data_IF_292897014008
#
_entry.id   IF_292897014008
#
_cell.length_a   1.000
_cell.length_b   1.000
_cell.length_c   1.000
_cell.angle_alpha   90.00
_cell.angle_beta   90.00
_cell.angle_gamma   90.00
#
_symmetry.space_group_name_H-M   'P 1'
#
loop_
_entity.id
_entity.type
_entity.pdbx_description
1 polymer ?
#
# COMPACT_ATOMS: atom_id res chain seq x y z
N UNK A 1 15.66 -5.19 -17.64
CA UNK A 1 15.15 -5.72 -16.75
C UNK A 1 15.82 -5.72 -15.65
N UNK A 2 15.30 -5.57 -14.61
CA UNK A 2 15.84 -6.23 -13.07
C UNK A 2 15.18 -6.66 -12.50
N UNK A 3 15.10 -8.12 -11.71
CA UNK A 3 14.91 -9.21 -10.59
C UNK A 3 15.67 -9.18 -9.49
N UNK A 4 14.55 -9.00 -8.21
CA UNK A 4 15.53 -9.07 -7.51
C UNK A 4 14.92 -10.78 -6.76
N UNK A 5 15.75 -11.76 -6.57
CA UNK A 5 15.20 -12.94 -6.23
C UNK A 5 14.39 -13.94 -6.65
N UNK A 6 14.66 -13.92 -7.87
CA UNK A 6 13.15 -14.26 -8.80
C UNK A 6 12.62 -15.74 -8.30
N UNK A 7 13.46 -16.50 -7.88
CA UNK A 7 13.47 -18.30 -7.40
C UNK A 7 13.00 -18.52 -6.05
N UNK A 8 12.93 -17.35 -5.17
CA UNK A 8 12.91 -17.49 -3.85
C UNK A 8 11.44 -17.71 -3.05
N UNK A 9 11.29 -18.76 -2.63
CA UNK A 9 10.07 -19.06 -2.37
C UNK A 9 9.11 -20.36 -3.80
N UNK A 10 10.33 -20.50 -4.58
CA UNK A 10 9.85 -21.52 -5.80
C UNK A 10 10.29 -22.68 -5.21
N UNK A 11 9.64 -23.96 -6.00
CA UNK A 11 10.27 -25.35 -5.79
C UNK A 11 11.29 -25.32 -7.06
N UNK A 12 12.05 -26.71 -7.08
CA UNK A 12 13.30 -26.57 -8.08
C UNK A 12 12.75 -26.85 -9.54
N UNK A 13 10.99 -27.12 -9.95
CA UNK A 13 11.00 -27.04 -11.10
C UNK A 13 10.50 -25.92 -11.47
N UNK A 14 9.38 -25.20 -10.71
CA UNK A 14 8.99 -23.78 -10.65
C UNK A 14 10.14 -22.88 -11.32
N UNK A 15 11.10 -22.69 -10.67
CA UNK A 15 12.64 -22.31 -10.38
C UNK A 15 13.06 -22.24 -11.73
N UNK A 16 13.14 -23.58 -12.26
CA UNK A 16 13.96 -23.50 -13.62
C UNK A 16 13.01 -23.32 -14.54
N UNK A 17 11.36 -23.49 -14.53
CA UNK A 17 10.67 -22.59 -15.63
C UNK A 17 10.59 -21.17 -15.43
N UNK A 18 10.81 -20.57 -14.21
CA UNK A 18 10.42 -19.33 -14.72
C UNK A 18 11.99 -18.34 -14.65
N UNK A 19 13.30 -18.82 -14.40
CA UNK A 19 14.57 -18.48 -15.29
C UNK A 19 14.49 -19.09 -16.91
N UNK A 20 14.26 -20.13 -17.43
CA UNK A 20 13.72 -20.36 -18.64
C UNK A 20 12.90 -19.36 -19.59
N UNK A 21 11.96 -18.92 -18.84
CA UNK A 21 11.10 -17.92 -19.55
C UNK A 21 11.85 -16.43 -19.66
N UNK A 22 13.02 -16.34 -17.85
CA UNK A 22 13.58 -14.84 -18.30
C UNK A 22 14.65 -15.05 -19.70
N UNK A 23 15.35 -16.58 -19.91
CA UNK A 23 16.26 -16.58 -20.85
C UNK A 23 15.38 -16.38 -22.12
N UNK A 24 13.98 -16.67 -22.52
CA UNK A 24 13.33 -16.07 -23.84
C UNK A 24 12.94 -15.12 -23.50
N UNK A 25 12.55 -14.04 -22.81
CA UNK A 25 12.83 -12.75 -22.93
C UNK A 25 14.52 -12.39 -23.36
N UNK A 26 15.16 -12.82 -23.36
CA UNK A 26 16.77 -12.11 -23.78
C UNK A 26 16.60 -12.31 -25.22
N UNK A 27 15.55 -13.55 -25.91
CA UNK A 27 16.18 -13.95 -27.42
C UNK A 27 14.89 -12.64 -27.92
N UNK A 28 14.59 -11.64 -26.84
CA UNK A 28 13.70 -10.40 -27.55
C UNK A 28 14.44 -9.15 -27.83
N UNK A 29 15.93 -9.04 -27.58
CA UNK A 29 16.63 -7.88 -27.55
C UNK A 29 16.83 -7.21 -26.25
N UNK A 30 16.09 -8.23 -25.12
CA UNK A 30 15.76 -7.47 -23.19
C UNK A 30 17.34 -7.96 -22.54
N UNK A 31 17.75 -6.75 -22.42
CA UNK A 31 19.03 -7.52 -21.35
C UNK A 31 17.92 -7.49 -19.97
N UNK A 32 18.10 -8.88 -19.39
CA UNK A 32 17.74 -9.24 -18.01
C UNK A 32 18.40 -9.50 -16.89
N UNK A 33 18.55 -9.14 -16.20
CA UNK A 33 19.79 -9.22 -14.66
C UNK A 33 19.28 -9.37 -13.34
N UNK A 34 19.24 -10.51 -12.64
CA UNK A 34 18.55 -11.56 -11.49
C UNK A 34 19.72 -11.56 -10.79
N UNK A 35 19.51 -11.28 -9.57
CA UNK A 35 19.79 -11.42 -8.44
C UNK A 35 19.37 -12.91 -8.16
N UNK A 36 20.54 -13.59 -7.68
CA UNK A 36 19.81 -15.50 -7.20
C UNK A 36 20.95 -15.83 -6.14
N UNK A 37 19.68 -16.44 -5.14
CA UNK A 37 20.25 -16.88 -4.19
C UNK A 37 20.85 -18.66 -4.32
N UNK A 38 21.56 -19.11 -4.20
CA UNK A 38 22.07 -20.28 -4.02
C UNK A 38 21.62 -21.25 -5.59
N UNK A 39 21.69 -21.03 -6.68
CA UNK A 39 21.33 -21.53 -7.79
C UNK A 39 21.82 -23.15 -7.66
N UNK A 40 20.76 -24.15 -8.35
CA UNK A 40 21.07 -25.37 -8.58
C UNK A 40 21.63 -25.58 -10.19
N UNK A 41 22.79 -26.65 -10.39
CA UNK A 41 23.57 -26.66 -11.11
C UNK A 41 23.18 -26.19 -12.43
N UNK A 42 22.07 -26.98 -12.43
CA UNK A 42 20.95 -26.78 -14.11
C UNK A 42 20.61 -25.49 -14.19
N UNK A 43 19.82 -24.76 -13.06
CA UNK A 43 19.32 -23.17 -13.06
C UNK A 43 20.56 -22.58 -13.45
N UNK A 44 22.02 -22.81 -12.92
CA UNK A 44 23.03 -22.24 -13.18
C UNK A 44 23.71 -21.99 -14.72
N UNK A 45 23.28 -23.46 -14.86
CA UNK A 45 23.86 -23.27 -16.71
C UNK A 45 23.05 -22.50 -17.65
N UNK A 46 21.78 -21.71 -17.65
CA UNK A 46 20.81 -21.15 -18.28
C UNK A 46 21.75 -19.78 -18.12
N UNK A 47 22.21 -18.96 -17.15
CA UNK A 47 22.92 -18.16 -17.34
C UNK A 47 24.33 -17.80 -18.44
N UNK A 48 24.49 -16.65 -19.40
CA UNK A 48 25.47 -16.73 -20.23
C UNK A 48 26.63 -15.93 -19.40
N UNK A 49 26.32 -14.66 -18.58
CA UNK A 49 27.52 -14.03 -17.75
C UNK A 49 26.87 -14.04 -16.31
N UNK A 50 28.12 -14.17 -15.29
CA UNK A 50 28.36 -13.79 -14.21
C UNK A 50 28.31 -12.72 -13.22
N UNK A 51 28.35 -12.38 -12.51
CA UNK A 51 28.91 -11.35 -11.25
C UNK A 51 29.04 -11.47 -10.01
N UNK A 52 29.74 -11.55 -9.82
CA UNK A 52 30.00 -12.36 -8.06
C UNK A 52 30.24 -11.38 -6.93
N UNK A 53 30.08 -10.86 -6.24
CA UNK A 53 29.93 -10.28 -5.00
C UNK A 53 30.51 -10.45 -3.66
N UNK A 54 31.53 -9.47 -3.33
CA UNK A 54 31.49 -10.61 -1.87
C UNK A 54 32.31 -8.99 -0.69
N UNK A 55 31.71 -8.71 0.10
CA UNK A 55 31.45 -7.67 1.27
C UNK A 55 31.77 -6.21 0.30
N UNK A 56 30.77 -6.38 -0.63
CA UNK A 56 30.60 -4.83 -1.50
C UNK A 56 31.95 -4.72 -2.76
N UNK A 57 32.94 -6.27 -2.64
CA UNK A 57 33.50 -6.03 -4.23
C UNK A 57 33.39 -6.95 -4.82
N UNK A 58 33.67 -6.62 -6.24
CA UNK A 58 33.61 -7.31 -7.07
C UNK A 58 34.61 -8.75 -7.33
N UNK A 59 34.50 -10.18 -7.20
CA UNK A 59 35.25 -11.21 -6.76
C UNK A 59 35.47 -11.74 -8.51
N UNK A 60 34.69 -11.73 -9.64
CA UNK A 60 34.44 -11.93 -10.55
C UNK A 60 33.18 -10.90 -11.62
N UNK A 61 33.56 -10.79 -12.81
CA UNK A 61 32.59 -10.59 -13.76
C UNK A 61 33.41 -10.94 -14.88
N UNK A 62 31.84 -12.04 -15.77
CA UNK A 62 32.10 -12.80 -17.05
C UNK A 62 31.67 -13.77 -17.52
N UNK A 63 31.31 -14.88 -18.76
CA UNK A 63 30.82 -15.54 -19.05
C UNK A 63 31.15 -16.78 -17.78
N UNK A 64 29.78 -17.47 -17.88
CA UNK A 64 30.10 -18.68 -16.62
C UNK A 64 31.08 -19.74 -17.30
N UNK A 65 31.59 -20.06 -18.53
CA UNK A 65 32.35 -20.95 -18.80
C UNK A 65 34.22 -20.82 -18.60
N UNK A 66 34.40 -19.33 -18.29
CA UNK A 66 35.70 -18.78 -17.21
C UNK A 66 35.60 -19.08 -16.03
N UNK A 67 34.19 -19.13 -15.22
CA UNK A 67 34.27 -19.04 -14.01
C UNK A 67 35.45 -20.09 -13.26
N UNK A 68 35.55 -21.08 -13.46
CA UNK A 68 36.49 -22.27 -13.25
C UNK A 68 38.05 -22.27 -13.36
N UNK A 69 38.30 -21.90 -14.65
CA UNK A 69 39.83 -21.54 -14.79
C UNK A 69 40.33 -20.44 -14.17
N UNK A 70 39.34 -19.08 -13.56
CA UNK A 70 39.44 -17.73 -13.06
C UNK A 70 39.50 -18.27 -11.61
N UNK A 71 39.01 -19.04 -10.71
CA UNK A 71 39.43 -19.68 -9.44
C UNK A 71 40.74 -20.52 -9.59
N UNK A 72 40.99 -21.39 -10.24
CA UNK A 72 41.58 -21.90 -10.43
C UNK A 72 43.01 -21.00 -10.91
N UNK A 73 43.05 -19.94 -11.30
CA UNK A 73 44.43 -19.45 -11.39
C UNK A 73 44.97 -18.63 -10.10
N UNK A 74 44.11 -19.26 -8.96
CA UNK A 74 44.52 -18.11 -7.71
C UNK A 74 44.59 -19.60 -7.10
N UNK A 75 44.83 -20.44 -7.60
CA UNK A 75 44.46 -22.16 -6.62
C UNK A 75 43.81 -22.34 -5.84
N UNK A 76 42.55 -22.08 -6.04
CA UNK A 76 41.22 -22.41 -5.54
C UNK A 76 40.56 -23.38 -6.53
N UNK A 77 40.84 -24.60 -6.47
CA UNK A 77 40.57 -26.06 -7.23
C UNK A 77 38.85 -26.21 -7.14
N UNK A 78 37.79 -26.57 -7.67
CA UNK A 78 36.41 -26.99 -7.70
C UNK A 78 36.63 -28.23 -7.20
N UNK A 79 36.19 -28.90 -6.72
CA UNK A 79 36.17 -30.64 -6.70
C UNK A 79 34.81 -31.08 -7.65
N UNK A 80 35.67 -32.29 -7.72
CA UNK A 80 34.91 -32.55 -9.00
C UNK A 80 33.41 -33.10 -8.58
N UNK A 81 32.27 -33.14 -9.12
CA UNK A 81 30.92 -33.26 -9.11
C UNK A 81 30.68 -32.12 -7.47
N UNK A 82 30.93 -31.46 -7.49
CA UNK A 82 30.62 -30.21 -7.17
C UNK A 82 30.05 -28.74 -7.45
N UNK A 83 28.90 -28.58 -7.00
CA UNK A 83 28.16 -27.70 -7.62
C UNK A 83 28.51 -26.24 -7.56
N UNK A 84 29.33 -25.45 -9.08
CA UNK A 84 29.92 -23.89 -9.29
C UNK A 84 29.46 -23.04 -8.40
N UNK A 85 28.20 -23.23 -8.45
CA UNK A 85 27.49 -22.15 -7.64
C UNK A 85 27.77 -22.28 -6.10
N UNK A 86 27.18 -23.16 -5.04
CA UNK A 86 27.97 -23.09 -4.37
C UNK A 86 29.55 -23.19 -3.71
N UNK A 87 30.06 -23.44 -5.07
CA UNK A 87 31.80 -23.29 -4.75
C UNK A 87 31.92 -21.55 -4.55
N UNK A 88 31.34 -21.17 -5.40
CA UNK A 88 31.73 -19.50 -5.76
C UNK A 88 30.88 -18.68 -4.28
N UNK A 89 29.44 -19.60 -3.86
CA UNK A 89 29.16 -18.49 -2.88
C UNK A 89 29.69 -18.84 -1.75
N UNK A 90 30.07 -20.41 -1.65
CA UNK A 90 30.99 -20.58 -0.20
C UNK A 90 31.84 -20.01 -0.11
N UNK A 91 33.04 -19.10 -1.18
CA UNK A 91 34.18 -18.50 -1.14
C UNK A 91 33.99 -16.79 -1.03
N UNK A 92 32.66 -16.80 -1.67
CA UNK A 92 32.43 -15.32 -1.36
C UNK A 92 32.27 -15.23 0.56
N UNK A 93 31.76 -16.17 0.93
CA UNK A 93 31.26 -16.46 2.46
C UNK A 93 32.07 -15.57 3.21
N UNK A 94 32.10 -14.76 4.31
CA UNK A 94 33.11 -14.34 5.26
C UNK A 94 33.67 -15.26 6.58
N UNK A 95 33.34 -16.68 6.50
CA UNK A 95 33.65 -17.79 7.25
C UNK A 95 35.08 -18.25 6.40
N UNK A 96 35.83 -17.97 4.96
CA UNK A 96 37.00 -19.34 4.98
C UNK A 96 38.26 -18.82 5.70
N UNK A 97 38.61 -19.91 5.40
CA UNK A 97 40.63 -20.24 5.68
C UNK A 97 41.23 -18.87 5.10
N UNK A 98 40.74 -19.48 3.93
CA UNK A 98 41.28 -19.03 2.52
C UNK A 98 41.30 -17.52 1.98
N UNK A 99 41.18 -16.29 2.73
CA UNK A 99 40.86 -15.06 2.73
C UNK A 99 41.82 -14.18 1.93
N UNK A 100 43.30 -14.42 2.27
CA UNK A 100 44.09 -13.62 1.53
C UNK A 100 43.98 -14.44 0.14
N UNK A 101 43.71 -15.33 -0.31
CA UNK A 101 43.52 -15.74 -2.05
C UNK A 101 42.14 -15.07 -2.78
N UNK A 102 40.98 -14.94 -1.99
CA UNK A 102 40.12 -14.00 -2.33
C UNK A 102 40.29 -12.66 -2.61
N UNK A 103 41.04 -12.17 -1.48
CA UNK A 103 41.43 -10.55 -1.76
C UNK A 103 42.42 -10.19 -2.84
N UNK A 104 43.51 -11.44 -3.00
CA UNK A 104 44.18 -11.18 -4.49
C UNK A 104 43.34 -11.17 -5.55
N UNK A 105 41.92 -12.08 -5.98
CA UNK A 105 41.36 -12.37 -6.81
C UNK A 105 40.37 -10.94 -7.04
N UNK A 106 40.07 -9.78 -6.13
CA UNK A 106 39.16 -8.95 -6.37
C UNK A 106 40.33 -7.78 -6.74
N UNK A 107 41.76 -7.79 -6.09
CA UNK A 107 42.23 -6.86 -6.75
C UNK A 107 42.65 -6.66 -8.02
N UNK A 108 43.08 -8.27 -8.67
CA UNK A 108 42.90 -8.61 -10.24
C UNK A 108 41.96 -8.25 -10.95
N UNK A 109 40.54 -8.46 -10.05
CA UNK A 109 39.48 -8.23 -11.21
C UNK A 109 38.73 -6.95 -11.52
N UNK A 110 39.60 -6.19 -10.01
CA UNK A 110 39.47 -4.52 -10.07
C UNK A 110 40.42 -4.01 -11.34
N UNK A 111 41.72 -4.42 -10.80
CA UNK A 111 42.76 -4.13 -12.53
C UNK A 111 41.82 -4.56 -14.00
N UNK A 112 41.43 -5.53 -14.04
CA UNK A 112 40.81 -5.88 -15.60
C UNK A 112 39.54 -5.26 -15.88
N UNK A 113 39.09 -4.54 -14.45
CA UNK A 113 37.62 -3.87 -14.92
C UNK A 113 38.49 -2.35 -15.16
N UNK A 114 39.44 -1.55 -14.54
CA UNK A 114 39.66 -0.66 -15.19
C UNK A 114 40.22 -0.33 -16.87
N UNK A 115 40.79 -1.65 -17.10
CA UNK A 115 41.43 -1.47 -18.21
C UNK A 115 40.24 -1.79 -19.43
N UNK A 116 39.21 -2.15 -19.30
CA UNK A 116 37.78 -2.33 -19.94
C UNK A 116 37.47 -0.92 -20.03
N UNK A 117 37.53 -0.79 -21.66
CA UNK A 117 36.86 0.87 -21.65
C UNK A 117 35.54 1.56 -20.95
N UNK A 118 35.19 2.14 -19.80
CA UNK A 118 34.44 2.67 -19.47
C UNK A 118 33.37 2.20 -20.41
N UNK A 119 32.13 1.37 -19.58
CA UNK A 119 30.95 1.14 -20.80
C UNK A 119 30.15 2.42 -21.10
N UNK A 120 30.13 2.67 -22.17
CA UNK A 120 29.33 3.84 -22.91
C UNK A 120 28.25 4.29 -22.09
N UNK A 121 28.22 4.63 -20.65
CA UNK A 121 27.02 5.40 -20.47
C UNK A 121 26.81 5.86 -21.17
N UNK A 122 25.12 5.56 -21.32
CA UNK A 122 24.28 6.91 -22.63
C UNK A 122 24.73 7.78 -22.13
N UNK A 123 25.39 8.78 -23.03
CA UNK A 123 25.74 10.59 -22.51
C UNK A 123 24.32 10.88 -22.29
N UNK A 124 24.52 11.81 -21.19
CA UNK A 124 22.99 12.01 -20.66
C UNK A 124 22.10 12.65 -21.50
N UNK A 125 22.45 13.04 -22.73
CA UNK A 125 21.93 13.77 -23.85
C UNK A 125 21.07 12.91 -24.57
N UNK A 126 21.29 11.05 -24.37
CA UNK A 126 20.44 10.05 -24.82
C UNK A 126 19.77 9.71 -23.52
N UNK A 127 19.39 9.80 -22.50
CA UNK A 127 18.12 9.38 -21.60
C UNK A 127 17.27 10.42 -22.29
N UNK A 128 15.92 8.86 -22.24
CA UNK A 128 14.77 9.28 -22.93
C UNK A 128 14.36 9.66 -22.00
N UNK A 129 13.45 11.17 -22.23
CA UNK A 129 12.88 12.46 -22.09
C UNK A 129 11.56 11.75 -21.91
N UNK A 130 11.63 10.57 -21.53
CA UNK A 130 10.17 9.90 -21.40
C UNK A 130 9.32 10.29 -20.58
N UNK A 131 7.74 10.54 -20.29
CA UNK A 131 6.93 11.20 -18.78
C UNK A 131 7.51 10.07 -17.95
N UNK A 132 7.76 10.52 -16.68
CA UNK A 132 7.70 9.77 -15.57
C UNK A 132 6.98 8.35 -15.43
N UNK A 133 5.85 8.44 -15.73
CA UNK A 133 4.47 7.40 -15.76
C UNK A 133 4.08 7.44 -17.53
N UNK A 134 3.83 6.35 -17.36
CA UNK A 134 3.64 5.84 -19.22
C UNK A 134 2.23 6.38 -19.54
N UNK A 135 0.85 6.96 -18.74
CA UNK A 135 -0.17 7.49 -18.66
C UNK A 135 -0.35 8.53 -18.14
N UNK A 136 -1.41 9.26 -18.45
CA UNK A 136 -2.20 10.73 -17.70
C UNK A 136 -2.68 10.11 -16.78
N UNK A 137 -2.73 11.43 -16.00
CA UNK A 137 -3.13 11.55 -14.63
C UNK A 137 -4.79 11.31 -14.37
N UNK A 138 -5.54 11.82 -15.14
CA UNK A 138 -6.82 11.16 -15.47
C UNK A 138 -6.83 9.59 -15.89
N UNK A 139 -6.80 9.31 -16.49
CA UNK A 139 -6.54 7.57 -16.60
C UNK A 139 -6.08 6.70 -15.62
N UNK A 140 -4.66 6.90 -14.91
CA UNK A 140 -4.31 6.59 -13.57
C UNK A 140 -5.92 7.06 -12.89
N UNK A 141 -6.38 7.74 -12.57
CA UNK A 141 -7.35 7.91 -11.55
C UNK A 141 -8.20 7.16 -11.90
N UNK A 142 -8.77 7.15 -12.92
CA UNK A 142 -10.01 6.06 -13.09
C UNK A 142 -9.99 4.51 -13.28
N UNK A 143 -8.66 4.23 -13.72
CA UNK A 143 -8.32 3.16 -13.25
C UNK A 143 -7.98 2.46 -12.23
N UNK A 144 -7.46 3.38 -11.12
CA UNK A 144 -7.36 2.94 -9.32
C UNK A 144 -8.39 3.10 -9.07
N UNK A 145 -9.30 3.82 -9.87
CA UNK A 145 -11.17 4.04 -8.85
C UNK A 145 -11.75 2.91 -9.49
N UNK A 146 -11.87 2.52 -10.40
CA UNK A 146 -12.51 1.10 -10.87
C UNK A 146 -11.82 -0.25 -10.26
N UNK A 147 -10.36 -0.02 -10.13
CA UNK A 147 -9.78 -1.12 -9.42
C UNK A 147 -10.09 -1.44 -7.73
N UNK A 148 -9.97 -0.09 -7.32
CA UNK A 148 -10.64 -0.59 -6.32
C UNK A 148 -11.80 -0.30 -5.50
N UNK A 149 -12.94 -0.02 -6.18
CA UNK A 149 -14.35 0.16 -6.35
C UNK A 149 -14.50 -1.30 -6.21
N UNK A 150 -13.87 -1.73 -7.67
CA UNK A 150 -14.03 -3.47 -7.82
C UNK A 150 -13.81 -4.68 -6.74
N UNK A 151 -12.47 -4.51 -6.03
CA UNK A 151 -12.24 -4.55 -4.69
C UNK A 151 -13.02 -4.58 -3.42
N UNK A 152 -13.50 -3.48 -3.11
CA UNK A 152 -14.25 -3.37 -2.47
C UNK A 152 -15.71 -4.43 -2.89
N UNK A 153 -16.41 -4.45 -4.09
CA UNK A 153 -17.25 -4.50 -4.08
C UNK A 153 -17.42 -6.39 -4.16
N UNK A 154 -16.10 -7.00 -4.69
CA UNK A 154 -16.01 -8.70 -4.30
C UNK A 154 -15.64 -9.20 -2.85
N UNK A 155 -15.07 -8.05 -2.08
CA UNK A 155 -14.60 -8.49 -0.65
C UNK A 155 -15.40 -7.83 0.17
N UNK A 156 -17.00 -8.45 0.13
CA UNK A 156 -18.14 -7.66 1.10
C UNK A 156 -18.02 -7.97 2.68
N UNK A 157 -16.77 -9.02 2.87
CA UNK A 157 -16.78 -9.65 4.67
C UNK A 157 -16.61 -8.61 5.07
N UNK A 158 -15.62 -7.86 5.04
CA UNK A 158 -15.50 -6.42 6.40
C UNK A 158 -16.75 -5.42 6.22
N UNK A 159 -17.14 -5.34 4.63
CA UNK A 159 -18.50 -4.11 4.74
C UNK A 159 -19.44 -5.10 5.04
N UNK A 160 -19.87 -6.07 5.27
CA UNK A 160 -21.38 -6.78 6.27
C UNK A 160 -20.70 -6.89 7.68
N UNK A 161 -19.65 -6.75 8.22
CA UNK A 161 -19.35 -6.96 9.04
C UNK A 161 -19.22 -5.72 10.15
N UNK A 162 -18.94 -4.35 9.41
CA UNK A 162 -19.81 -3.39 9.80
C UNK A 162 -20.62 -3.06 9.81
N UNK A 163 -21.75 -3.42 8.65
CA UNK A 163 -23.26 -2.89 8.21
C UNK A 163 -24.00 -3.84 9.65
N UNK A 164 -23.24 -4.81 10.02
CA UNK A 164 -24.12 -5.86 10.67
C UNK A 164 -23.69 -4.79 12.37
N UNK A 165 -22.48 -4.61 12.52
CA UNK A 165 -22.07 -3.92 13.93
C UNK A 165 -22.84 -2.64 14.23
N UNK A 166 -22.80 -2.14 13.24
CA UNK A 166 -23.84 -0.63 13.19
C UNK A 166 -25.59 -0.11 13.54
N UNK A 167 -26.12 -1.66 12.96
CA UNK A 167 -27.06 -1.81 13.20
C UNK A 167 -26.81 -2.87 14.54
N UNK A 168 -26.16 -3.16 15.20
CA UNK A 168 -26.69 -3.62 16.53
C UNK A 168 -26.18 -2.29 17.41
N UNK A 169 -25.10 -1.90 17.23
CA UNK A 169 -25.22 -0.67 18.29
C UNK A 169 -26.17 0.40 18.06
N UNK A 170 -27.01 0.53 16.44
CA UNK A 170 -27.92 1.91 16.33
C UNK A 170 -29.01 0.88 17.57
N UNK A 171 -29.28 -0.11 17.16
CA UNK A 171 -30.47 -0.80 18.40
C UNK A 171 -30.34 -0.15 19.92
N UNK A 172 -29.13 -0.66 20.56
CA UNK A 172 -28.41 -1.06 21.77
C UNK A 172 -29.27 0.59 21.83
N UNK A 173 -28.55 1.76 21.59
CA UNK A 173 -28.67 3.90 21.36
C UNK A 173 -30.20 3.68 21.45
N UNK A 174 -30.76 2.80 20.65
CA UNK A 174 -32.11 3.58 20.40
C UNK A 174 -32.96 2.88 22.13
N UNK A 175 -32.35 1.51 22.34
CA UNK A 175 -33.61 1.27 23.72
C UNK A 175 -32.83 1.76 24.71
N UNK A 176 -31.55 2.85 24.67
CA UNK A 176 -31.31 3.10 25.82
C UNK A 176 -31.71 4.56 26.23
N UNK A 177 -31.16 5.10 25.19
CA UNK A 177 -31.96 6.73 25.28
C UNK A 177 -33.36 6.61 24.42
N UNK A 178 -34.65 6.09 24.90
CA UNK A 178 -36.05 6.22 24.52
C UNK A 178 -36.64 7.34 25.34
N UNK A 179 -37.14 7.80 24.22
CA UNK A 179 -37.94 9.02 25.23
C UNK A 179 -37.41 10.17 25.70
N UNK A 180 -35.98 10.53 24.95
CA UNK A 180 -34.83 11.01 25.82
C UNK A 180 -34.80 11.79 24.28
N UNK A 181 -34.82 13.64 24.68
CA UNK A 181 -34.72 14.56 23.55
C UNK A 181 -35.88 15.50 22.90
N UNK A 182 -37.03 15.12 23.79
CA UNK A 182 -38.16 16.23 24.06
C UNK A 182 -38.38 16.87 24.49
N UNK A 183 -37.52 16.51 25.76
CA UNK A 183 -37.68 17.65 27.18
C UNK A 183 -36.26 18.63 27.07
N UNK A 184 -36.14 20.11 27.16
CA UNK A 184 -35.41 20.64 27.73
C UNK A 184 -34.54 20.49 29.14
N UNK A 185 -35.43 19.57 30.13
CA UNK A 185 -35.36 19.27 31.64
C UNK A 185 -34.07 18.45 31.39
N UNK A 186 -34.14 17.73 30.30
CA UNK A 186 -33.10 16.73 30.20
C UNK A 186 -31.23 16.88 29.35
N UNK A 187 -31.59 18.13 29.32
CA UNK A 187 -29.76 18.27 28.68
C UNK A 187 -29.05 17.58 28.30
N UNK A 188 -29.04 16.77 29.80
CA UNK A 188 -27.50 16.25 30.37
C UNK A 188 -27.52 15.07 29.39
N UNK A 189 -28.63 14.54 29.23
CA UNK A 189 -29.39 13.23 28.55
C UNK A 189 -28.68 13.11 27.42
N UNK A 190 -29.83 14.34 26.50
CA UNK A 190 -29.57 14.76 25.35
C UNK A 190 -28.06 15.37 24.66
N UNK A 191 -27.51 15.65 25.12
CA UNK A 191 -26.16 16.11 24.99
C UNK A 191 -25.14 15.02 25.18
N UNK A 192 -25.36 14.33 26.09
CA UNK A 192 -24.51 12.77 26.44
C UNK A 192 -24.78 11.81 24.88
N UNK A 193 -26.09 12.11 24.55
CA UNK A 193 -26.50 11.10 23.14
C UNK A 193 -25.92 11.33 22.16
N UNK A 194 -25.92 13.12 21.73
CA UNK A 194 -25.08 13.69 20.45
C UNK A 194 -23.89 12.81 20.58
N UNK A 195 -23.32 13.39 21.61
CA UNK A 195 -21.75 13.55 21.66
C UNK A 195 -21.01 11.70 21.70
N UNK A 196 -21.99 10.73 22.24
CA UNK A 196 -21.31 9.59 21.91
C UNK A 196 -22.13 8.92 20.34
N UNK A 197 -23.24 9.76 19.69
CA UNK A 197 -23.38 9.33 18.65
C UNK A 197 -21.83 10.24 17.75
N UNK A 198 -21.87 10.90 17.47
CA UNK A 198 -20.27 11.53 16.94
C UNK A 198 -19.13 10.83 17.66
N UNK A 199 -19.26 10.61 18.80
CA UNK A 199 -17.96 10.05 18.87
C UNK A 199 -18.02 8.24 18.02
N UNK A 200 -18.99 7.45 18.04
CA UNK A 200 -19.13 6.41 17.23
C UNK A 200 -18.61 6.37 15.60
N UNK A 201 -19.14 7.54 15.64
CA UNK A 201 -18.82 7.79 13.28
C UNK A 201 -17.57 8.12 13.47
N UNK A 202 -17.18 9.07 14.47
CA UNK A 202 -15.36 9.03 13.80
C UNK A 202 -14.61 7.81 14.52
N UNK A 203 -14.79 6.91 15.46
CA UNK A 203 -14.38 6.07 15.88
C UNK A 203 -14.57 4.60 14.74
N UNK A 204 -15.81 4.32 13.78
CA UNK A 204 -16.01 3.42 13.22
C UNK A 204 -15.27 3.80 12.03
N UNK A 205 -15.33 4.67 11.35
CA UNK A 205 -14.58 5.47 10.22
C UNK A 205 -13.17 5.15 10.43
N UNK A 206 -12.31 5.78 11.61
CA UNK A 206 -10.82 5.66 12.16
C UNK A 206 -10.36 4.09 12.24
N UNK A 207 -11.33 3.34 12.84
CA UNK A 207 -10.74 1.75 13.06
C UNK A 207 -10.74 0.89 11.25
N UNK A 208 -11.94 1.37 10.75
CA UNK A 208 -11.72 0.94 9.20
C UNK A 208 -10.74 1.07 8.47
N UNK A 209 -9.75 2.38 8.73
CA UNK A 209 -8.56 2.52 7.71
C UNK A 209 -7.50 2.25 8.56
N UNK A 210 -7.75 1.84 10.20
CA UNK A 210 -5.97 1.64 10.94
C UNK A 210 -5.96 0.04 10.32
N UNK A 211 -7.55 -1.05 10.24
CA UNK A 211 -7.07 -2.18 9.74
C UNK A 211 -6.71 -2.17 8.44
N UNK A 212 -6.89 -1.76 7.56
CA UNK A 212 -7.00 -1.63 5.94
C UNK A 212 -5.80 -1.25 5.45
N UNK A 213 -5.50 -0.15 5.82
CA UNK A 213 -4.35 0.79 5.61
C UNK A 213 -3.15 -0.56 5.36
N UNK A 214 -2.51 -1.14 6.06
CA UNK A 214 -1.04 -2.15 6.36
C UNK A 214 -1.25 -3.17 5.21
N UNK A 215 -2.39 -3.51 5.00
CA UNK A 215 -2.42 -4.58 3.63
C UNK A 215 -2.56 -3.52 2.93
N UNK A 216 -2.76 -2.46 2.59
CA UNK A 216 -3.04 -2.11 1.22
C UNK A 216 -1.73 -1.24 0.73
N UNK A 217 -1.09 -0.95 1.57
CA UNK A 217 -0.17 -0.36 2.06
C UNK A 217 1.66 -0.96 1.24
N UNK A 218 1.58 -2.04 1.43
CA UNK A 218 2.76 -3.30 0.84
C UNK A 218 2.66 -2.94 -0.62
N UNK A 219 1.15 -3.08 -1.24
CA UNK A 219 1.00 -3.45 -2.61
C UNK A 219 1.17 -1.66 -3.60
N UNK A 220 1.23 -0.70 -2.40
CA UNK A 220 1.28 0.72 -2.74
C UNK A 220 2.55 1.02 -2.90
N UNK A 221 3.47 0.92 -2.01
CA UNK A 221 4.66 1.10 -2.07
C UNK A 221 5.18 0.30 -3.32
N UNK A 222 5.15 -0.72 -3.62
CA UNK A 222 5.46 -1.71 -4.79
C UNK A 222 5.33 -1.05 -5.97
N UNK A 223 4.16 -0.70 -6.22
CA UNK A 223 3.10 0.19 -7.53
C UNK A 223 3.91 1.64 -7.80
N UNK A 224 4.02 2.31 -6.46
CA UNK A 224 5.34 3.24 -6.72
C UNK A 224 6.36 3.50 -6.67
N UNK A 225 6.96 2.19 -6.35
CA UNK A 225 8.70 2.26 -6.49
C UNK A 225 8.60 1.83 -8.25
N UNK A 226 7.35 0.98 -8.68
CA UNK A 226 7.93 0.41 -10.28
C UNK A 226 6.95 1.94 -11.12
N UNK A 227 7.02 2.96 -10.24
CA UNK A 227 6.20 4.14 -11.39
C UNK A 227 5.18 4.23 -12.13
N UNK A 228 4.10 3.38 -11.30
CA UNK A 228 3.12 3.22 -12.34
C UNK A 228 2.08 4.42 -11.82
N UNK A 229 2.23 4.84 -10.98
CA UNK A 229 1.12 6.40 -10.64
C UNK A 229 1.97 7.16 -10.10
N UNK A 230 1.53 8.49 -9.60
CA UNK A 230 1.27 9.13 -8.85
C UNK A 230 0.87 9.34 -7.28
N UNK A 231 1.74 9.48 -6.41
CA UNK A 231 1.51 9.66 -4.91
C UNK A 231 -0.03 10.26 -5.06
N UNK A 232 0.06 11.66 -5.41
CA UNK A 232 -0.91 12.58 -5.15
C UNK A 232 -2.28 12.08 -5.92
N UNK A 233 -2.18 10.78 -7.07
CA UNK A 233 -3.26 10.26 -7.57
C UNK A 233 -4.01 9.28 -6.54
N UNK A 234 -3.39 8.66 -5.95
CA UNK A 234 -4.03 7.66 -4.64
C UNK A 234 -4.46 8.50 -3.90
N UNK A 235 -4.18 9.17 -3.38
CA UNK A 235 -4.64 9.74 -2.00
C UNK A 235 -5.39 10.67 -2.93
N UNK A 236 -6.14 11.13 -3.48
CA UNK A 236 -7.24 11.68 -4.35
C UNK A 236 -8.24 10.40 -4.08
N UNK A 237 -8.01 9.63 -4.98
CA UNK A 237 -8.52 8.13 -5.19
C UNK A 237 -9.22 8.20 -3.76
N UNK A 238 -8.28 7.88 -2.98
CA UNK A 238 -8.39 7.39 -1.58
C UNK A 238 -9.59 8.50 -0.36
N UNK A 239 -9.34 9.95 -0.64
CA UNK A 239 -10.44 10.40 -0.10
C UNK A 239 -11.82 10.03 -0.80
N UNK A 240 -11.92 10.10 -2.51
CA UNK A 240 -13.10 10.21 -3.25
C UNK A 240 -13.68 8.30 -2.65
N UNK A 241 -13.30 7.17 -2.63
CA UNK A 241 -13.54 6.10 -2.37
C UNK A 241 -14.07 5.75 -0.90
N UNK A 242 -13.59 7.24 0.01
CA UNK A 242 -14.62 7.23 1.40
C UNK A 242 -15.01 7.80 1.55
N UNK A 243 -16.02 8.68 0.09
CA UNK A 243 -17.43 9.56 0.39
C UNK A 243 -17.99 8.38 -0.02
N UNK A 244 -17.90 7.86 -1.07
CA UNK A 244 -18.93 7.08 -2.56
C UNK A 244 -19.88 6.24 -2.63
N UNK A 245 -19.50 5.18 -1.43
CA UNK A 245 -20.83 4.31 -1.29
C UNK A 245 -21.08 3.83 0.18
N UNK A 246 -19.88 3.75 1.05
CA UNK A 246 -20.14 2.67 2.38
C UNK A 246 -20.34 3.84 3.54
N UNK A 247 -20.31 5.09 3.89
CA UNK A 247 -20.75 5.71 4.60
C UNK A 247 -22.23 6.24 4.73
N UNK A 248 -22.57 6.87 3.38
CA UNK A 248 -23.63 7.35 3.36
C UNK A 248 -24.91 6.39 3.44
N UNK A 249 -24.94 5.17 3.69
CA UNK A 249 -26.09 4.61 4.22
C UNK A 249 -26.05 4.42 5.79
N UNK A 250 -25.15 5.07 6.47
CA UNK A 250 -24.87 5.00 7.95
C UNK A 250 -25.58 6.13 8.25
N UNK A 251 -25.38 7.26 7.72
CA UNK A 251 -25.73 8.51 7.94
C UNK A 251 -27.59 8.38 7.69
N UNK A 252 -27.73 7.99 6.44
CA UNK A 252 -29.82 7.52 6.04
C UNK A 252 -29.99 6.15 7.13
N UNK A 253 -29.42 5.71 7.60
CA UNK A 253 -30.10 4.60 8.69
C UNK A 253 -30.27 5.19 9.93
N UNK A 254 -28.97 6.50 10.51
CA UNK A 254 -29.13 7.02 11.56
C UNK A 254 -29.99 8.24 11.72
N UNK A 255 -30.52 8.65 10.49
CA UNK A 255 -31.78 8.90 9.96
C UNK A 255 -32.63 8.57 10.06
N UNK A 256 -32.78 8.07 9.61
CA UNK A 256 -33.97 7.17 9.50
C UNK A 256 -35.05 6.56 10.91
N UNK A 257 -33.89 5.86 11.49
CA UNK A 257 -33.93 5.59 12.62
C UNK A 257 -34.74 6.58 13.37
N UNK A 258 -33.39 7.86 13.48
CA UNK A 258 -33.97 9.01 14.30
C UNK A 258 -35.17 9.38 14.25
N UNK A 259 -35.64 9.48 12.66
CA UNK A 259 -37.46 10.01 12.23
C UNK A 259 -38.43 9.00 12.40
N UNK A 260 -38.27 7.70 12.51
CA UNK A 260 -39.64 6.83 13.09
C UNK A 260 -39.30 6.31 14.36
N UNK A 261 -38.60 7.13 15.76
CA UNK A 261 -38.50 7.33 16.84
C UNK A 261 -39.36 8.36 17.42
N UNK A 262 -39.34 9.26 15.69
CA UNK A 262 -40.13 11.16 16.23
C UNK A 262 -41.57 10.59 15.45
N UNK A 263 -41.82 9.81 14.63
CA UNK A 263 -43.27 9.00 14.40
C UNK A 263 -44.41 8.70 15.39
N UNK A 264 -43.65 7.92 16.23
CA UNK A 264 -44.86 7.36 17.54
C UNK A 264 -45.03 7.79 18.39
N UNK A 265 -44.87 9.00 18.81
CA UNK A 265 -45.67 9.50 19.79
C UNK A 265 -46.37 10.84 18.82
N UNK A 266 -47.73 10.85 18.46
CA UNK A 266 -48.78 12.02 18.18
C UNK A 266 -49.75 11.73 17.59
N UNK A 267 -50.46 10.86 17.74
CA UNK A 267 -51.93 10.70 17.67
C UNK A 267 -52.86 11.23 18.52
N UNK A 268 -52.77 12.36 19.06
CA UNK A 268 -53.12 12.75 19.90
C UNK A 268 -53.57 14.87 20.04
N UNK A 269 -53.81 15.20 19.62
CA UNK A 269 -55.23 16.76 20.02
C UNK A 269 -54.09 17.77 19.52
N UNK A 270 -53.90 18.66 18.68
CA UNK A 270 -53.62 19.81 18.62
C UNK A 270 -54.56 20.84 19.78
N UNK A 271 -53.91 21.18 20.91
CA UNK A 271 -54.24 22.49 21.79
C UNK A 271 -54.69 23.73 20.80
N UNK A 272 -55.69 23.81 20.28
CA UNK A 272 -56.15 25.59 19.83
C UNK A 272 -56.01 26.29 21.11
N UNK A 273 -54.57 26.93 20.91
CA UNK A 273 -54.10 27.83 22.13
C UNK A 273 -55.15 29.26 22.24
N UNK A 274 -55.82 28.91 22.66
CA UNK A 274 -57.03 30.17 22.75
C UNK A 274 -56.48 31.53 23.51
N UNK A 275 -55.69 32.19 23.19
CA UNK A 275 -54.89 33.58 23.89
C UNK A 275 -56.49 34.70 24.15
N UNK A 276 -56.61 34.58 25.66
CA UNK A 276 -57.04 35.71 25.86
C UNK A 276 -55.99 36.27 26.90
N UNK A 277 -55.12 38.13 26.58
CA UNK A 277 -54.89 38.75 27.57
C UNK A 277 -55.34 39.00 27.94
N UNK A 278 -54.64 39.68 29.74
CA UNK A 278 -54.56 41.40 29.16
C UNK A 278 -52.94 41.50 29.52
N UNK A 279 -52.55 42.89 29.47
CA UNK A 279 -51.52 43.53 29.91
C UNK A 279 -49.34 43.35 29.26
N UNK A 280 -49.50 44.10 28.63
CA UNK A 280 -47.87 45.13 28.73
C UNK A 280 -46.70 44.10 28.05
N UNK A 281 -45.97 44.74 27.42
CA UNK A 281 -44.34 44.71 27.31
C UNK A 281 -43.93 44.41 25.52
N UNK A 282 -44.04 45.28 24.85
CA UNK A 282 -43.85 45.27 23.17
C UNK A 282 -42.67 45.33 23.49
N UNK A 283 -41.31 44.06 23.19
CA UNK A 283 -40.46 44.43 23.29
C UNK A 283 -39.83 43.42 21.29
N UNK A 284 -40.14 44.65 20.49
CA UNK A 284 -39.95 44.23 19.39
C UNK A 284 -37.81 43.72 19.31
N UNK A 285 -37.64 42.70 19.03
CA UNK A 285 -35.75 42.82 18.54
C UNK A 285 -36.15 42.62 16.97
N UNK A 286 -35.10 43.80 16.54
CA UNK A 286 -34.86 44.19 15.47
C UNK A 286 -34.04 43.19 14.49
N UNK A 287 -33.79 42.45 13.76
CA UNK A 287 -33.13 41.10 13.14
C UNK A 287 -31.93 41.75 11.95
N UNK A 288 -31.55 42.84 12.41
CA UNK A 288 -30.25 43.88 11.59
C UNK A 288 -29.62 43.52 11.97
N UNK A 289 -28.77 44.02 13.32
CA UNK A 289 -27.16 44.12 13.50
C UNK A 289 -26.82 42.76 14.45
N UNK A 290 -26.30 41.66 13.69
CA UNK A 290 -25.68 40.78 14.21
C UNK A 290 -24.19 40.82 14.13
N UNK A 291 -23.25 41.65 14.35
CA UNK A 291 -21.84 41.86 13.94
C UNK A 291 -21.43 40.69 14.98
N UNK A 292 -20.48 39.37 13.90
CA UNK A 292 -19.54 39.01 14.75
C UNK A 292 -18.43 39.13 15.69
N UNK A 293 -18.51 39.23 16.81
CA UNK A 293 -17.26 39.34 17.83
C UNK A 293 -16.61 37.94 18.20
N UNK A 294 -15.86 37.76 17.70
CA UNK A 294 -15.17 36.82 18.57
C UNK A 294 -14.00 36.96 19.40
N UNK A 295 -14.29 36.49 20.80
CA UNK A 295 -13.11 36.83 21.90
C UNK A 295 -13.21 35.67 22.63
N UNK A 296 -11.74 34.95 22.17
CA UNK A 296 -10.74 34.17 23.21
C UNK A 296 -10.53 35.12 24.52
N UNK A 297 -10.47 34.35 25.46
CA UNK A 297 -9.67 34.41 26.61
C UNK A 297 -10.45 33.27 27.55
#
# INVERSE_FOLDING_TARGET
MLFDEPTSGLDSESSYQMVSYLKELTKQDRCVISVIHQPSSDLLELFDDLYVLSDGKCMYSGSLHDLIPWFESVGLVCPQYYNRADFVVKLASTSNPDKSKIYQLMYQMESVNKDKPPALLPSEQNRPKGRQYPTSAFNQFITLTRRTTLGTIRNFSLSVLRFVGLIIFSLFMGLIYRDIGKDASNIISNTAFINLSLANIVFVNSVAVILSFPTEASVFLRECRANCFSVAAYYLLQTIRRLYPHDGGQLLLLCDWLLLNRSTGGTGALPRLRARGPADGVVRADLRNLQWVCAFD
#
